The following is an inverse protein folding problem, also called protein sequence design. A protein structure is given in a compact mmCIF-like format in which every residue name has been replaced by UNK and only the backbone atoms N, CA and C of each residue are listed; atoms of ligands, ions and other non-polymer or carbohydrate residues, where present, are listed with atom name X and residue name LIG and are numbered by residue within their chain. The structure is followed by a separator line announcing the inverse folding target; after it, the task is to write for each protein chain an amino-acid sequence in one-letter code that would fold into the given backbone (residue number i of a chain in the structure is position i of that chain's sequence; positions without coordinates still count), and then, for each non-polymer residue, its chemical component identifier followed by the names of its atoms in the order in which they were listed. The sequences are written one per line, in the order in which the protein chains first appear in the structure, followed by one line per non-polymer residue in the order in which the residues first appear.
data_IF_380521982531
#
_entry.id   IF_380521982531
#
_cell.length_a   1.000
_cell.length_b   1.000
_cell.length_c   1.000
_cell.angle_alpha   90.00
_cell.angle_beta   90.00
_cell.angle_gamma   90.00
#
_symmetry.space_group_name_H-M   'P 1'
#
loop_
_entity.id
_entity.type
_entity.pdbx_description
1 polymer ?
#
# COMPACT_ATOMS: atom_id res chain seq x y z
N UNK A 1 15.94 21.26 -17.07
CA UNK A 1 14.37 22.12 -18.02
C UNK A 1 13.29 22.03 -17.13
N UNK A 2 12.97 21.13 -15.63
CA UNK A 2 11.37 21.52 -14.91
C UNK A 2 11.04 22.76 -14.49
N UNK A 3 11.72 23.37 -13.75
CA UNK A 3 11.96 24.21 -13.02
C UNK A 3 11.22 25.75 -13.17
N UNK A 4 11.68 26.20 -14.69
CA UNK A 4 10.86 27.02 -15.58
C UNK A 4 9.45 27.09 -16.14
N UNK A 5 9.63 25.78 -16.08
CA UNK A 5 7.28 25.88 -16.25
C UNK A 5 6.60 26.09 -14.90
N UNK A 6 6.73 25.61 -13.88
CA UNK A 6 6.14 25.73 -12.71
C UNK A 6 6.26 27.33 -12.48
N UNK A 7 6.80 28.37 -12.75
CA UNK A 7 7.32 30.11 -12.58
C UNK A 7 6.16 30.38 -13.32
N UNK A 8 6.33 30.09 -14.78
CA UNK A 8 5.67 30.58 -16.02
C UNK A 8 4.14 29.92 -15.60
N UNK A 9 3.58 29.02 -15.29
CA UNK A 9 2.63 28.71 -14.87
C UNK A 9 1.74 29.01 -13.94
N UNK A 10 2.66 29.60 -12.85
CA UNK A 10 2.05 30.63 -11.67
C UNK A 10 2.24 32.06 -12.14
N UNK A 11 2.80 32.86 -12.86
CA UNK A 11 2.60 33.69 -13.88
C UNK A 11 1.02 33.51 -14.68
N UNK A 12 1.02 32.84 -15.32
CA UNK A 12 -0.20 32.78 -15.76
C UNK A 12 -1.11 32.55 -14.80
N UNK A 13 -1.38 31.74 -14.26
CA UNK A 13 -2.89 31.65 -12.62
C UNK A 13 -2.64 33.11 -12.31
N UNK A 14 -1.86 33.90 -12.08
CA UNK A 14 -1.90 35.07 -11.45
C UNK A 14 -2.32 35.95 -12.20
N UNK A 15 -2.04 35.94 -13.48
CA UNK A 15 -2.16 37.01 -15.22
C UNK A 15 -3.60 36.52 -15.15
N UNK A 16 -4.28 35.30 -15.19
CA UNK A 16 -6.06 35.14 -15.61
C UNK A 16 -6.82 35.58 -14.27
N UNK A 17 -6.29 35.22 -13.02
CA UNK A 17 -7.09 35.63 -11.92
C UNK A 17 -7.33 37.08 -12.41
N UNK A 18 -5.95 38.06 -12.29
CA UNK A 18 -5.91 39.38 -12.35
C UNK A 18 -7.00 39.98 -12.98
N UNK A 19 -6.70 39.59 -14.35
CA UNK A 19 -7.75 40.15 -15.58
C UNK A 19 -8.91 39.79 -15.62
N UNK A 20 -9.64 38.45 -14.99
CA UNK A 20 -10.64 38.02 -14.29
C UNK A 20 -11.09 39.17 -13.54
N UNK A 21 -10.65 39.34 -12.58
CA UNK A 21 -10.94 40.61 -11.38
C UNK A 21 -10.75 41.90 -11.65
N UNK A 22 -10.23 42.82 -13.11
CA UNK A 22 -10.55 43.39 -13.73
C UNK A 22 -11.12 43.65 -14.42
N UNK A 23 -11.70 42.85 -15.40
CA UNK A 23 -12.89 42.49 -15.94
C UNK A 23 -14.33 42.89 -15.56
N UNK A 24 -13.97 42.00 -14.35
CA UNK A 24 -15.59 41.96 -13.61
C UNK A 24 -15.92 43.54 -12.81
N UNK A 25 -14.62 44.18 -12.11
CA UNK A 25 -14.82 45.15 -11.64
C UNK A 25 -15.19 46.28 -12.71
N UNK A 26 -14.72 46.35 -14.27
CA UNK A 26 -14.67 47.64 -14.95
C UNK A 26 -15.95 47.38 -15.56
N UNK A 27 -16.35 45.84 -15.69
CA UNK A 27 -17.83 45.99 -16.48
C UNK A 27 -18.85 46.22 -15.61
N UNK A 28 -18.33 46.26 -14.13
CA UNK A 28 -19.24 46.58 -12.91
C UNK A 28 -19.39 48.47 -12.83
N UNK A 29 -18.20 48.95 -13.08
CA UNK A 29 -18.10 50.46 -13.56
C UNK A 29 -18.93 51.05 -14.58
N UNK A 30 -18.64 49.67 -15.36
CA UNK A 30 -19.68 50.33 -17.00
C UNK A 30 -21.05 50.49 -16.84
N UNK A 31 -21.19 49.27 -16.18
CA UNK A 31 -23.25 48.88 -15.96
C UNK A 31 -23.53 50.38 -15.09
N UNK A 32 -23.15 50.23 -13.98
CA UNK A 32 -23.35 51.31 -12.81
C UNK A 32 -23.86 52.93 -13.67
N UNK A 33 -22.83 52.78 -14.69
CA UNK A 33 -22.72 54.39 -15.23
C UNK A 33 -23.53 54.44 -16.58
N UNK A 34 -23.62 53.05 -16.94
CA UNK A 34 -24.58 53.43 -17.93
C UNK A 34 -26.09 52.90 -17.96
N UNK A 35 -26.39 52.64 -16.76
CA UNK A 35 -27.76 51.88 -15.81
C UNK A 35 -28.04 50.50 -16.68
N UNK A 36 -26.84 49.88 -16.32
CA UNK A 36 -27.36 48.32 -16.57
C UNK A 36 -27.43 47.46 -15.42
N UNK A 37 -28.09 47.07 -14.63
CA UNK A 37 -28.16 46.25 -13.33
C UNK A 37 -28.39 45.12 -13.49
N UNK A 38 -28.47 44.08 -14.55
CA UNK A 38 -28.85 42.53 -14.28
C UNK A 38 -27.74 42.08 -14.15
N UNK A 39 -26.64 41.99 -15.29
CA UNK A 39 -25.38 41.43 -15.86
C UNK A 39 -24.25 41.11 -14.74
N UNK A 40 -23.80 41.93 -13.93
CA UNK A 40 -22.33 42.41 -13.79
C UNK A 40 -22.38 41.35 -12.47
N UNK A 41 -23.31 41.51 -11.81
CA UNK A 41 -22.77 40.22 -10.84
C UNK A 41 -22.51 38.77 -10.87
N UNK A 42 -22.91 38.56 -11.82
CA UNK A 42 -21.99 37.22 -12.50
C UNK A 42 -21.06 36.82 -12.54
N UNK A 43 -20.36 37.90 -13.16
CA UNK A 43 -19.01 38.35 -13.58
C UNK A 43 -17.94 37.76 -12.24
N UNK A 44 -18.14 38.13 -11.47
CA UNK A 44 -17.55 37.97 -9.69
C UNK A 44 -17.67 36.38 -9.89
N UNK A 45 -18.36 35.73 -10.29
CA UNK A 45 -18.30 34.08 -10.02
C UNK A 45 -17.19 33.44 -10.84
N UNK A 46 -17.01 34.36 -11.73
CA UNK A 46 -15.41 33.49 -12.38
C UNK A 46 -14.16 33.82 -11.42
N UNK A 47 -14.00 35.11 -10.58
CA UNK A 47 -12.50 34.76 -9.98
C UNK A 47 -12.89 34.35 -9.15
N UNK A 48 -13.86 34.00 -8.44
CA UNK A 48 -13.85 33.37 -6.83
C UNK A 48 -13.50 31.45 -7.96
N UNK A 49 -14.24 31.49 -8.69
CA UNK A 49 -14.11 29.72 -8.81
C UNK A 49 -12.38 29.58 -9.43
N UNK A 50 -12.02 30.50 -10.03
CA UNK A 50 -10.36 30.54 -10.06
C UNK A 50 -9.72 30.58 -9.36
N UNK A 51 -10.04 31.66 -8.32
CA UNK A 51 -9.37 31.35 -6.69
C UNK A 51 -9.27 30.12 -6.22
N UNK A 52 -10.38 29.58 -5.62
CA UNK A 52 -10.78 28.31 -5.33
C UNK A 52 -9.77 27.25 -6.10
N UNK A 53 -10.10 27.44 -7.71
CA UNK A 53 -9.57 26.25 -7.84
C UNK A 53 -7.48 26.46 -7.58
N UNK A 54 -6.81 27.64 -8.20
CA UNK A 54 -5.56 27.66 -8.06
C UNK A 54 -5.09 27.96 -6.80
N UNK A 55 -5.44 28.57 -5.46
CA UNK A 55 -5.35 29.05 -4.26
C UNK A 55 -6.81 28.44 -3.29
N UNK A 56 -7.03 26.99 -3.34
CA UNK A 56 -7.97 26.64 -1.92
C UNK A 56 -7.99 27.05 -0.48
N UNK A 57 -6.72 27.33 -0.20
CA UNK A 57 -6.40 27.53 1.27
C UNK A 57 -6.67 29.21 1.52
N UNK A 58 -6.46 29.73 0.36
CA UNK A 58 -6.31 31.23 0.74
C UNK A 58 -7.90 31.85 0.31
N UNK A 59 -8.86 31.09 -0.49
CA UNK A 59 -9.82 31.53 -1.46
C UNK A 59 -10.96 32.31 -0.73
N UNK A 60 -10.87 31.74 0.45
CA UNK A 60 -11.92 32.71 1.69
C UNK A 60 -11.99 34.08 1.90
N UNK A 61 -10.42 33.81 2.06
CA UNK A 61 -10.10 35.38 2.29
C UNK A 61 -10.19 36.45 0.98
N UNK A 62 -10.01 35.84 -0.24
CA UNK A 62 -9.47 36.67 -1.62
C UNK A 62 -11.42 36.68 -1.56
N UNK A 63 -12.26 35.78 -1.72
CA UNK A 63 -14.07 35.92 -1.90
C UNK A 63 -14.12 36.84 -1.19
N UNK A 64 -13.59 37.17 0.24
CA UNK A 64 -14.43 38.26 1.12
C UNK A 64 -13.88 39.67 0.60
N UNK A 65 -12.90 40.07 0.08
CA UNK A 65 -12.05 41.18 0.38
C UNK A 65 -12.79 41.82 -1.52
N UNK A 66 -12.81 40.25 -2.51
CA UNK A 66 -14.05 40.59 -3.51
C UNK A 66 -15.22 41.01 -3.39
N UNK A 67 -16.09 40.38 -2.81
CA UNK A 67 -17.74 40.56 -2.17
C UNK A 67 -17.52 41.79 -1.77
N UNK A 68 -16.45 42.48 -0.54
CA UNK A 68 -16.57 43.74 0.10
C UNK A 68 -16.02 44.82 -1.50
N UNK A 69 -15.48 44.47 -2.41
CA UNK A 69 -14.80 45.21 -3.57
C UNK A 69 -16.41 45.68 -4.45
N UNK A 70 -17.12 44.86 -4.55
CA UNK A 70 -18.33 44.95 -5.35
C UNK A 70 -19.64 45.30 -4.25
N UNK A 71 -19.75 45.43 -3.20
CA UNK A 71 -20.70 46.18 -2.23
C UNK A 71 -20.25 47.15 -2.48
N UNK A 72 -18.80 47.63 -2.24
CA UNK A 72 -18.01 49.27 -2.02
C UNK A 72 -18.55 49.67 -3.31
N UNK A 73 -18.83 49.07 -4.50
CA UNK A 73 -18.53 49.91 -5.89
C UNK A 73 -20.19 50.09 -6.73
N UNK A 74 -21.23 49.55 -5.65
CA UNK A 74 -22.63 49.88 -5.09
C UNK A 74 -22.52 51.01 -4.86
N UNK A 75 -22.19 50.84 -3.41
CA UNK A 75 -22.52 52.01 -2.83
C UNK A 75 -22.07 53.42 -3.09
N UNK A 76 -20.64 53.37 -3.62
CA UNK A 76 -20.29 54.77 -4.24
C UNK A 76 -20.87 55.08 -5.69
N UNK A 77 -21.05 54.15 -6.01
CA UNK A 77 -21.65 54.43 -7.65
C UNK A 77 -23.09 54.09 -7.92
N UNK A 78 -23.69 53.24 -7.28
CA UNK A 78 -25.04 52.74 -7.48
C UNK A 78 -26.41 53.79 -6.92
N UNK A 79 -26.31 55.09 -6.67
CA UNK A 79 -27.01 56.56 -6.65
C UNK A 79 -27.78 56.00 -5.83
N UNK A 80 -28.08 55.51 -4.31
CA UNK A 80 -28.63 55.60 -2.71
C UNK A 80 -29.70 54.60 -3.40
N UNK A 81 -29.90 53.45 -4.24
CA UNK A 81 -31.44 52.92 -4.52
C UNK A 81 -31.17 51.99 -3.82
N UNK A 82 -32.23 51.73 -2.23
CA UNK A 82 -32.43 51.19 -1.99
C UNK A 82 -32.57 49.61 -2.08
N UNK A 83 -33.62 49.08 -3.41
CA UNK A 83 -33.61 47.86 -4.40
C UNK A 83 -32.06 47.42 -4.51
N UNK A 84 -31.19 48.30 -5.20
CA UNK A 84 -29.77 47.88 -5.98
C UNK A 84 -29.17 47.17 -4.43
N UNK A 85 -28.52 48.69 -3.19
CA UNK A 85 -28.21 47.79 -1.96
C UNK A 85 -29.02 46.37 -1.57
N UNK A 86 -29.89 46.04 -1.43
CA UNK A 86 -30.96 45.05 -1.03
C UNK A 86 -30.12 43.92 -2.55
N UNK A 87 -30.55 44.05 -3.09
CA UNK A 87 -29.81 43.21 -4.20
C UNK A 87 -28.07 42.73 -4.08
N UNK A 88 -27.61 43.73 -3.71
CA UNK A 88 -25.79 43.47 -3.80
C UNK A 88 -25.78 42.52 -2.21
N UNK A 89 -26.64 43.13 -1.15
CA UNK A 89 -26.09 41.98 -0.04
C UNK A 89 -26.82 40.76 -0.34
N UNK A 90 -27.41 40.21 -1.16
CA UNK A 90 -28.06 39.25 -1.08
C UNK A 90 -26.70 38.12 -1.81
N UNK A 91 -26.10 39.09 -2.99
CA UNK A 91 -25.37 38.87 -4.23
C UNK A 91 -23.62 38.57 -3.41
N UNK A 92 -23.84 39.23 -2.10
CA UNK A 92 -22.24 38.85 -1.15
C UNK A 92 -22.72 37.44 -0.39
N UNK A 93 -24.05 37.45 -0.32
CA UNK A 93 -24.11 36.53 0.62
C UNK A 93 -24.30 34.90 -0.35
N UNK A 94 -24.38 34.87 -1.56
CA UNK A 94 -24.07 34.08 -2.35
C UNK A 94 -22.74 33.91 -2.75
N UNK A 95 -22.06 34.99 -3.42
CA UNK A 95 -20.42 34.97 -3.37
C UNK A 95 -19.72 34.55 -2.01
N UNK A 96 -20.25 34.73 -0.62
CA UNK A 96 -19.38 34.01 0.19
C UNK A 96 -20.34 32.60 0.02
N UNK A 97 -21.20 32.38 0.10
CA UNK A 97 -21.40 31.05 0.66
C UNK A 97 -21.18 30.12 -1.10
N UNK A 98 -20.71 30.29 -2.05
CA UNK A 98 -20.10 30.08 -3.17
C UNK A 98 -18.71 29.51 -2.96
N UNK A 99 -17.84 30.61 -2.24
CA UNK A 99 -16.11 30.46 -1.82
C UNK A 99 -16.25 30.14 -1.01
N UNK A 100 -17.28 30.02 0.35
CA UNK A 100 -16.39 28.91 1.53
C UNK A 100 -16.82 27.41 0.97
N UNK A 101 -18.16 27.10 0.33
CA UNK A 101 -18.46 26.12 -0.06
C UNK A 101 -17.73 24.98 -1.08
N UNK A 102 -17.24 25.63 -2.04
CA UNK A 102 -16.48 25.72 -3.01
C UNK A 102 -14.73 25.03 -2.78
N UNK A 103 -14.15 26.10 -1.56
CA UNK A 103 -13.28 26.22 -0.88
C UNK A 103 -12.67 24.82 -0.39
N UNK A 104 -13.61 25.13 1.11
CA UNK A 104 -14.37 23.40 1.92
C UNK A 104 -14.01 22.04 0.58
N UNK A 105 -15.16 22.24 -0.54
CA UNK A 105 -14.81 20.67 -1.44
C UNK A 105 -13.24 21.03 -1.20
N UNK A 106 -12.55 21.94 -2.40
CA UNK A 106 -11.75 21.97 -2.87
C UNK A 106 -10.43 21.59 -2.48
N UNK A 107 -10.40 21.54 -0.77
CA UNK A 107 -9.20 21.60 0.23
C UNK A 107 -9.96 20.08 1.06
N UNK A 108 -10.82 19.69 1.33
CA UNK A 108 -11.28 18.40 1.73
C UNK A 108 -10.47 17.45 0.39
N UNK A 109 -11.06 17.61 -0.76
CA UNK A 109 -10.37 16.76 -1.78
C UNK A 109 -8.96 16.83 -2.35
N UNK A 110 -8.06 17.49 -1.80
CA UNK A 110 -7.13 18.04 -1.75
C UNK A 110 -5.92 17.27 -0.84
N UNK A 111 -6.82 17.24 0.35
CA UNK A 111 -5.88 16.76 1.98
C UNK A 111 -6.61 14.96 1.55
N UNK A 112 -7.76 14.42 1.20
CA UNK A 112 -8.08 13.06 1.05
C UNK A 112 -7.22 12.74 0.33
N UNK A 113 -6.80 13.25 -0.98
CA UNK A 113 -5.76 13.07 -1.95
C UNK A 113 -4.30 12.54 -1.53
N UNK A 114 -4.00 13.63 -0.51
CA UNK A 114 -2.32 13.63 0.12
C UNK A 114 -2.39 12.42 1.39
N UNK A 115 -3.91 12.15 1.76
CA UNK A 115 -3.51 11.26 2.54
C UNK A 115 -3.81 10.04 2.13
N UNK A 116 -4.43 9.67 0.94
CA UNK A 116 -4.59 8.18 -0.10
C UNK A 116 -3.08 7.86 0.02
N UNK A 117 -2.50 9.25 -0.85
CA UNK A 117 -0.93 8.84 -1.28
C UNK A 117 0.16 8.56 -0.48
N UNK A 118 -0.50 9.22 0.18
CA UNK A 118 0.90 9.13 1.68
C UNK A 118 0.52 7.45 2.83
N UNK A 119 -0.42 6.95 2.28
CA UNK A 119 -0.66 6.15 2.84
C UNK A 119 -0.25 4.46 2.02
N UNK A 120 -0.34 4.93 0.30
CA UNK A 120 0.29 3.80 -0.46
C UNK A 120 1.71 3.81 -0.17
N UNK A 121 2.41 4.99 -0.44
CA UNK A 121 3.42 5.22 -0.42
C UNK A 121 4.14 4.29 0.99
N UNK A 122 3.95 5.11 1.86
CA UNK A 122 4.27 4.70 3.60
C UNK A 122 3.92 3.09 3.89
N UNK A 123 2.91 2.61 3.11
CA UNK A 123 2.45 0.82 3.37
C UNK A 123 3.50 0.11 3.59
N UNK A 124 3.83 -0.66 4.23
CA UNK A 124 4.83 -2.37 4.60
C UNK A 124 4.43 -3.01 3.35
N UNK A 125 3.20 -3.23 2.91
CA UNK A 125 3.25 -3.76 1.74
C UNK A 125 3.47 -3.04 -0.23
N UNK A 126 3.66 -4.00 -0.64
CA UNK A 126 4.11 -3.77 -2.22
C UNK A 126 2.75 -3.14 -2.33
N UNK A 127 2.90 -1.68 -3.23
CA UNK A 127 1.31 -1.49 -4.14
C UNK A 127 1.79 -1.44 -5.65
N UNK A 128 0.87 -2.22 -6.89
CA UNK A 128 1.10 -1.91 -7.85
C UNK A 128 -0.18 -1.95 -8.27
N UNK A 129 -0.31 -0.76 -9.11
CA UNK A 129 -1.31 -0.80 -10.22
C UNK A 129 -1.01 -1.04 -11.92
N UNK A 130 -1.88 -1.62 -12.29
CA UNK A 130 -1.85 -1.69 -13.64
C UNK A 130 -2.98 -1.91 -14.80
N UNK A 131 -2.61 -2.17 -15.79
CA UNK A 131 -3.68 -2.01 -16.97
C UNK A 131 -4.30 -3.17 -17.25
N UNK A 132 -5.33 -4.10 -17.09
CA UNK A 132 -5.32 -5.56 -17.33
C UNK A 132 -5.71 -5.65 -18.86
N UNK A 133 -5.96 -4.95 -19.59
CA UNK A 133 -5.79 -4.46 -21.04
C UNK A 133 -4.54 -4.66 -21.82
N UNK A 134 -3.53 -4.43 -21.35
CA UNK A 134 -1.99 -3.92 -21.96
C UNK A 134 -1.63 -3.84 -21.31
N UNK A 135 -1.88 -4.88 -19.85
CA UNK A 135 -0.42 -5.20 -18.68
C UNK A 135 0.66 -4.09 -18.50
N UNK A 136 0.24 -2.94 -18.76
CA UNK A 136 1.02 -1.73 -18.38
C UNK A 136 1.36 -1.05 -17.01
N UNK A 137 2.55 -1.27 -16.13
CA UNK A 137 2.58 -0.87 -14.75
C UNK A 137 2.15 0.39 -14.74
N UNK A 138 1.19 1.01 -14.49
CA UNK A 138 0.68 2.23 -14.23
C UNK A 138 1.61 3.13 -12.79
N UNK A 139 1.55 2.82 -11.44
CA UNK A 139 1.79 3.07 -10.50
C UNK A 139 2.40 1.80 -9.57
N UNK A 140 3.58 2.30 -8.93
CA UNK A 140 4.00 1.53 -7.84
C UNK A 140 4.48 2.06 -6.49
N UNK A 141 4.35 1.01 -5.82
CA UNK A 141 5.09 2.56 -4.11
C UNK A 141 6.64 2.23 -4.30
N UNK A 142 6.84 2.88 -3.64
CA UNK A 142 8.17 2.38 -2.98
C UNK A 142 8.72 1.47 -2.26
N UNK A 143 7.83 0.51 -1.93
CA UNK A 143 8.51 -0.93 -1.41
C UNK A 143 8.48 -1.74 -2.49
N UNK A 144 7.49 -1.62 -2.76
CA UNK A 144 7.59 -2.85 -3.96
C UNK A 144 8.86 -2.89 -5.36
N UNK A 145 9.33 -1.05 -5.74
CA UNK A 145 10.79 -0.79 -6.11
C UNK A 145 11.35 -1.10 -5.62
N UNK A 146 11.41 -1.10 -4.25
CA UNK A 146 13.00 -1.49 -3.70
C UNK A 146 13.21 -2.92 -3.27
N UNK A 147 11.61 -3.81 -2.99
CA UNK A 147 12.33 -4.84 -3.32
C UNK A 147 12.52 -5.58 -4.51
N UNK A 148 12.17 -4.99 -5.93
CA UNK A 148 12.37 -6.11 -7.21
C UNK A 148 13.89 -5.50 -7.85
N UNK A 149 14.52 -4.10 -6.39
CA UNK A 149 15.55 -3.24 -7.42
C UNK A 149 15.95 -2.59 -8.37
N UNK A 150 14.32 -2.23 -8.61
CA UNK A 150 14.18 -1.08 -9.50
C UNK A 150 14.01 0.22 -9.14
N UNK A 151 14.13 1.24 -10.13
CA UNK A 151 13.81 2.41 -9.68
C UNK A 151 12.15 2.62 -10.26
N UNK A 152 10.88 2.96 -9.80
CA UNK A 152 10.10 3.33 -9.59
C UNK A 152 9.91 3.67 -11.39
N UNK A 153 10.52 5.12 -11.62
CA UNK A 153 10.40 5.89 -13.34
C UNK A 153 10.93 4.46 -14.03
N UNK A 154 11.93 3.84 -13.82
CA UNK A 154 12.05 2.05 -14.90
C UNK A 154 10.66 1.32 -15.29
N UNK A 155 9.93 0.63 -14.01
CA UNK A 155 8.62 -0.14 -14.30
C UNK A 155 7.74 1.00 -15.20
N UNK A 156 7.36 2.21 -14.34
CA UNK A 156 6.16 2.57 -14.77
C UNK A 156 6.37 2.63 -16.51
N UNK A 157 4.79 2.16 -17.02
CA UNK A 157 4.79 2.22 -18.50
C UNK A 157 5.35 0.82 -19.02
N UNK A 158 6.50 0.41 -18.15
CA UNK A 158 6.83 -1.50 -18.77
C UNK A 158 5.42 -2.32 -18.57
N UNK A 159 5.69 -3.58 -19.03
CA UNK A 159 4.58 -4.17 -19.38
C UNK A 159 5.11 -5.38 -18.24
N UNK A 160 3.84 -5.92 -17.36
CA UNK A 160 4.18 -6.44 -16.17
C UNK A 160 4.96 -7.93 -16.12
N UNK A 161 4.93 -8.58 -17.65
CA UNK A 161 5.99 -9.68 -18.02
C UNK A 161 7.33 -9.44 -17.90
N UNK A 162 8.09 -8.65 -17.93
CA UNK A 162 9.19 -7.47 -17.26
C UNK A 162 9.99 -8.51 -16.07
N UNK A 163 8.80 -7.99 -15.33
CA UNK A 163 8.92 -8.72 -13.94
C UNK A 163 8.63 -9.82 -13.19
N UNK A 164 7.37 -10.77 -14.19
CA UNK A 164 7.32 -11.70 -13.72
C UNK A 164 7.84 -12.98 -14.35
N UNK A 165 8.01 -14.21 -13.77
CA UNK A 165 8.69 -15.37 -14.06
C UNK A 165 8.03 -16.10 -14.86
N UNK A 166 6.78 -16.46 -14.24
CA UNK A 166 6.32 -17.50 -15.10
C UNK A 166 5.09 -16.83 -16.50
N UNK A 167 5.31 -16.87 -17.29
CA UNK A 167 4.41 -16.31 -18.53
C UNK A 167 2.78 -17.05 -18.20
N UNK A 168 2.47 -18.16 -18.10
CA UNK A 168 1.39 -18.89 -18.56
C UNK A 168 0.87 -19.08 -16.85
N UNK A 169 1.44 -18.58 -15.92
CA UNK A 169 0.60 -18.19 -14.36
C UNK A 169 0.46 -16.93 -14.59
N UNK A 170 1.00 -16.27 -15.22
CA UNK A 170 0.82 -13.98 -15.52
C UNK A 170 -0.27 -14.22 -16.02
N UNK A 171 -0.47 -14.84 -16.95
CA UNK A 171 -1.94 -15.13 -18.05
C UNK A 171 -3.18 -15.23 -17.49
N UNK A 172 -3.17 -16.53 -16.75
CA UNK A 172 -3.84 -17.24 -15.89
C UNK A 172 -4.71 -16.11 -14.37
N UNK A 173 -3.40 -15.86 -14.18
CA UNK A 173 -3.84 -14.84 -13.46
C UNK A 173 -4.24 -13.03 -13.73
N UNK A 174 -3.92 -12.72 -15.32
CA UNK A 174 -4.47 -11.28 -15.57
C UNK A 174 -6.31 -12.05 -16.23
N UNK A 175 -6.04 -13.54 -16.76
CA UNK A 175 -7.56 -13.88 -17.49
C UNK A 175 -8.47 -14.01 -16.09
N UNK A 176 -8.31 -14.23 -14.49
CA UNK A 176 -8.96 -14.37 -13.91
C UNK A 176 -9.62 -12.98 -12.97
N UNK A 177 -8.69 -12.10 -13.42
CA UNK A 177 -9.19 -10.54 -12.80
C UNK A 177 -10.24 -10.00 -13.78
N UNK A 178 -10.05 -10.13 -15.06
CA UNK A 178 -10.79 -10.22 -16.19
C UNK A 178 -12.12 -11.28 -16.28
N UNK A 179 -12.39 -12.11 -15.35
CA UNK A 179 -13.37 -13.02 -15.31
C UNK A 179 -14.76 -12.78 -13.83
N UNK A 180 -13.47 -12.49 -12.79
CA UNK A 180 -14.20 -12.56 -11.82
C UNK A 180 -14.31 -11.37 -10.94
N UNK A 181 -13.95 -10.20 -11.85
CA UNK A 181 -14.54 -8.80 -10.86
C UNK A 181 -13.36 -8.05 -9.49
N UNK A 182 -14.29 -8.25 -8.32
CA UNK A 182 -13.72 -7.50 -7.49
C UNK A 182 -13.45 -8.63 -6.20
N UNK A 183 -13.51 -9.87 -6.27
CA UNK A 183 -13.51 -11.23 -5.50
C UNK A 183 -12.47 -11.89 -6.12
N UNK A 184 -10.89 -11.76 -6.15
CA UNK A 184 -10.11 -12.88 -6.73
C UNK A 184 -9.06 -13.36 -4.99
N UNK A 185 -9.27 -14.34 -5.26
CA UNK A 185 -8.36 -15.66 -4.48
C UNK A 185 -6.50 -14.58 -4.24
N UNK A 186 -6.03 -14.85 -3.30
CA UNK A 186 -4.57 -14.27 -3.02
C UNK A 186 -3.78 -15.71 -3.73
N UNK A 187 -3.12 -15.19 -4.52
CA UNK A 187 -1.78 -15.59 -5.66
C UNK A 187 -0.37 -15.60 -5.16
N UNK A 188 0.07 -16.55 -4.93
CA UNK A 188 1.13 -16.44 -5.09
C UNK A 188 1.95 -16.56 -6.64
N UNK A 189 3.07 -15.28 -6.67
CA UNK A 189 3.38 -14.95 -7.95
C UNK A 189 5.25 -15.38 -7.44
N UNK A 190 5.67 -15.51 -8.43
CA UNK A 190 7.20 -15.66 -8.88
C UNK A 190 7.53 -14.24 -9.64
N UNK A 191 8.88 -13.56 -9.38
CA UNK A 191 9.29 -12.24 -9.63
C UNK A 191 10.81 -12.36 -9.70
N UNK A 192 11.21 -11.65 -10.64
CA UNK A 192 12.63 -11.37 -11.08
C UNK A 192 12.85 -9.68 -10.77
N UNK A 193 13.57 -9.64 -10.04
CA UNK A 193 14.49 -8.42 -9.73
C UNK A 193 15.72 -8.09 -10.87
N UNK A 194 15.94 -6.86 -10.50
CA UNK A 194 17.04 -6.26 -11.50
C UNK A 194 18.13 -7.09 -11.62
N UNK A 195 18.52 -7.60 -10.26
CA UNK A 195 19.40 -8.26 -10.20
C UNK A 195 19.50 -9.89 -10.51
N UNK A 196 18.15 -10.28 -10.86
CA UNK A 196 18.04 -11.78 -11.22
C UNK A 196 17.31 -12.30 -10.02
N UNK A 197 17.98 -11.75 -9.04
CA UNK A 197 17.06 -12.49 -7.92
C UNK A 197 15.36 -12.90 -7.82
N UNK A 198 15.51 -13.89 -7.73
CA UNK A 198 13.75 -14.55 -7.64
C UNK A 198 12.93 -14.09 -6.30
N UNK A 199 12.47 -13.64 -6.10
CA UNK A 199 11.34 -12.81 -5.24
C UNK A 199 9.77 -13.66 -5.24
N UNK A 200 9.22 -14.47 -4.11
CA UNK A 200 7.97 -14.38 -4.09
C UNK A 200 7.02 -13.86 -3.11
N UNK A 201 5.87 -13.60 -3.56
CA UNK A 201 4.85 -12.83 -3.25
C UNK A 201 3.68 -13.09 -2.96
N UNK A 202 2.99 -12.82 -2.35
CA UNK A 202 1.41 -13.20 -2.06
C UNK A 202 1.10 -11.76 -2.82
N UNK A 203 -0.15 -11.94 -4.04
CA UNK A 203 -0.71 -10.97 -4.47
C UNK A 203 -2.43 -10.98 -3.89
N UNK A 204 -3.14 -9.69 -3.82
CA UNK A 204 -4.27 -9.77 -3.28
C UNK A 204 -4.41 -8.52 -3.93
N UNK A 205 -5.80 -8.66 -5.00
CA UNK A 205 -6.03 -8.15 -6.00
C UNK A 205 -7.46 -7.54 -6.04
N UNK A 206 -7.31 -6.38 -6.20
CA UNK A 206 -8.88 -5.34 -5.84
C UNK A 206 -9.01 -4.64 -7.68
N UNK A 207 -9.78 -4.44 -8.20
CA UNK A 207 -10.80 -4.51 -9.30
C UNK A 207 -11.01 -2.60 -9.15
N UNK A 208 -10.73 -1.65 -9.32
CA UNK A 208 -11.34 -0.21 -9.30
C UNK A 208 -11.65 0.07 -10.70
N UNK A 209 -11.35 -0.19 -11.11
CA UNK A 209 -11.74 0.17 -13.04
C UNK A 209 -11.81 -0.86 -14.15
N UNK A 210 -12.29 -0.85 -15.32
CA UNK A 210 -11.85 -1.58 -16.18
C UNK A 210 -10.40 -1.51 -16.77
N UNK A 211 -9.54 -0.35 -16.54
CA UNK A 211 -8.48 -0.11 -17.09
C UNK A 211 -7.63 0.09 -15.79
N UNK A 212 -8.09 -0.17 -14.59
CA UNK A 212 -7.04 -0.24 -13.59
C UNK A 212 -7.24 -0.88 -12.28
N UNK A 213 -6.48 -1.60 -12.47
CA UNK A 213 -6.15 -3.05 -11.08
C UNK A 213 -5.01 -2.80 -10.26
N UNK A 214 -5.63 -2.69 -8.82
CA UNK A 214 -4.18 -2.47 -7.98
C UNK A 214 -4.16 -3.84 -7.41
N UNK A 215 -3.11 -4.16 -7.09
CA UNK A 215 -2.55 -5.32 -6.15
C UNK A 215 -1.58 -4.89 -5.24
N UNK A 216 -2.40 -5.35 -3.48
CA UNK A 216 -1.46 -5.35 -2.22
C UNK A 216 -0.47 -6.97 -2.34
N UNK A 217 0.80 -6.64 -2.77
CA UNK A 217 1.90 -7.25 -2.55
C UNK A 217 2.29 -7.62 -1.52
N UNK A 218 2.83 -8.98 -0.93
CA UNK A 218 3.82 -9.04 0.85
C UNK A 218 4.11 -10.12 -0.11
N UNK A 219 5.89 -9.74 0.69
CA UNK A 219 7.03 -10.57 0.38
C UNK A 219 7.26 -11.41 1.16
N UNK A 220 7.02 -13.27 0.80
CA UNK A 220 6.93 -14.27 1.34
C UNK A 220 8.40 -14.89 1.38
N UNK A 221 9.43 -14.30 0.69
CA UNK A 221 10.39 -15.03 0.24
C UNK A 221 11.46 -15.36 1.34
N UNK A 222 11.23 -14.78 2.66
CA UNK A 222 12.08 -14.93 3.81
C UNK A 222 11.16 -15.84 4.73
N UNK A 223 9.77 -15.99 4.93
CA UNK A 223 9.36 -16.77 5.81
C UNK A 223 9.14 -18.20 5.30
N UNK A 224 9.21 -18.60 3.80
CA UNK A 224 9.61 -19.82 3.02
C UNK A 224 11.00 -20.45 3.36
N UNK A 225 12.02 -19.75 3.71
CA UNK A 225 13.29 -19.94 3.37
C UNK A 225 13.12 -20.90 4.86
N UNK A 226 12.87 -20.21 6.07
CA UNK A 226 12.84 -20.20 7.12
C UNK A 226 11.57 -21.59 7.44
N UNK A 227 10.55 -21.34 6.55
CA UNK A 227 9.95 -22.63 7.21
C UNK A 227 10.39 -24.12 6.58
N UNK A 228 11.60 -23.81 5.48
CA UNK A 228 11.88 -25.11 4.77
C UNK A 228 13.02 -25.51 5.75
N UNK A 229 13.98 -24.10 6.69
CA UNK A 229 15.11 -24.78 6.90
C UNK A 229 14.31 -25.23 8.79
N UNK A 230 13.46 -24.96 8.78
CA UNK A 230 12.58 -25.86 10.38
C UNK A 230 12.32 -26.76 9.08
N UNK A 231 11.60 -27.11 8.63
CA UNK A 231 11.69 -28.66 8.11
C UNK A 231 12.52 -29.77 7.87
N UNK A 232 13.33 -29.26 7.37
CA UNK A 232 15.06 -29.77 6.98
C UNK A 232 15.25 -30.48 8.69
N UNK A 233 15.43 -29.29 9.29
CA UNK A 233 15.77 -29.58 10.69
C UNK A 233 15.33 -30.42 11.68
N UNK A 234 13.66 -30.62 11.26
CA UNK A 234 13.06 -31.78 11.69
C UNK A 234 12.98 -32.64 11.17
N UNK A 235 13.69 -33.10 9.88
CA UNK A 235 13.64 -34.22 8.86
C UNK A 235 14.96 -34.40 9.54
N UNK A 236 15.99 -34.04 9.47
CA UNK A 236 17.32 -34.32 10.43
C UNK A 236 17.19 -34.76 11.50
N UNK A 237 16.64 -34.48 12.70
CA UNK A 237 16.48 -34.29 14.19
C UNK A 237 15.51 -36.13 14.34
N UNK A 238 14.51 -36.28 13.21
CA UNK A 238 13.35 -37.40 13.37
C UNK A 238 14.83 -38.71 12.95
N UNK A 239 15.62 -38.73 11.81
CA UNK A 239 16.62 -39.65 11.66
C UNK A 239 17.51 -40.05 12.95
N UNK A 240 17.64 -38.98 13.14
CA UNK A 240 18.74 -38.94 14.03
C UNK A 240 18.17 -40.03 15.60
N UNK A 241 17.51 -39.20 15.83
CA UNK A 241 16.24 -40.01 16.98
C UNK A 241 16.01 -41.31 16.81
N UNK A 242 15.80 -41.65 15.58
CA UNK A 242 15.32 -43.61 15.23
C UNK A 242 16.87 -43.89 15.55
N UNK A 243 17.93 -43.37 14.50
CA UNK A 243 19.22 -44.10 14.85
C UNK A 243 19.64 -44.26 16.44
N UNK A 244 19.34 -43.28 17.00
CA UNK A 244 20.07 -43.29 18.62
C UNK A 244 19.05 -44.57 19.58
N UNK A 245 17.67 -44.10 18.68
CA UNK A 245 16.71 -44.97 19.37
C UNK A 245 17.24 -46.53 19.09
N UNK A 246 17.03 -46.81 18.07
CA UNK A 246 17.99 -48.49 17.52
C UNK A 246 19.10 -48.81 18.22
N UNK A 247 20.16 -47.96 17.87
CA UNK A 247 21.41 -48.19 18.80
C UNK A 247 21.11 -48.33 20.73
N UNK A 248 20.29 -47.42 20.92
CA UNK A 248 19.79 -47.92 22.63
C UNK A 248 19.00 -49.28 22.95
N UNK A 249 18.53 -49.77 21.65
CA UNK A 249 17.69 -50.77 22.00
C UNK A 249 18.61 -52.08 21.83
N UNK A 250 19.90 -51.85 20.72
CA UNK A 250 20.55 -52.92 20.80
C UNK A 250 21.45 -53.11 21.90
N UNK A 251 21.99 -51.77 22.46
CA UNK A 251 22.85 -51.83 23.86
C UNK A 251 22.03 -52.86 24.82
N UNK A 252 20.63 -52.18 25.12
CA UNK A 252 20.12 -52.61 26.05
C UNK A 252 19.31 -54.15 26.20
N UNK A 253 19.47 -54.65 24.68
CA UNK A 253 19.39 -56.37 24.16
C UNK A 253 20.25 -57.05 24.56
N UNK A 254 22.18 -56.57 24.19
CA UNK A 254 23.23 -56.82 24.91
C UNK A 254 23.43 -56.73 26.53
N UNK A 255 23.13 -56.07 27.17
CA UNK A 255 22.99 -55.81 28.46
C UNK A 255 22.30 -56.63 29.19
N UNK A 256 20.89 -56.48 28.86
CA UNK A 256 19.92 -57.93 29.08
C UNK A 256 20.64 -59.04 28.96
N UNK A 257 21.09 -59.89 27.65
CA UNK A 257 21.54 -60.81 27.74
C UNK A 257 23.13 -61.38 28.61
N UNK A 258 23.65 -60.03 28.43
CA UNK A 258 24.79 -60.13 29.93
C UNK A 258 24.15 -60.80 31.41
N UNK A 259 23.51 -59.90 31.04
CA UNK A 259 22.97 -60.02 32.87
C UNK A 259 22.03 -61.28 33.11
N UNK A 260 21.20 -61.86 31.53
CA UNK A 260 21.07 -63.36 32.09
C UNK A 260 21.50 -64.17 32.04
N UNK A 261 22.85 -64.32 31.56
CA UNK A 261 24.06 -65.07 31.43
C UNK A 261 25.14 -64.97 32.53
N UNK A 262 25.44 -63.70 33.07
CA UNK A 262 25.74 -63.73 34.75
C UNK A 262 24.63 -64.45 35.62
N UNK A 263 23.39 -64.06 35.60
CA UNK A 263 22.32 -65.04 36.88
C UNK A 263 22.57 -66.42 36.65
N UNK A 264 22.86 -66.74 35.14
CA UNK A 264 22.55 -68.64 35.12
C UNK A 264 24.08 -68.90 35.90
N UNK A 265 25.46 -68.19 35.98
CA UNK A 265 26.30 -68.42 35.89
C UNK A 265 26.55 -68.65 37.71
N UNK A 266 25.93 -67.77 38.23
CA UNK A 266 26.00 -67.62 39.48
C UNK A 266 25.15 -68.79 40.03
N UNK A 267 23.83 -68.89 39.41
CA UNK A 267 22.85 -69.70 40.21
C UNK A 267 23.73 -71.62 39.89
N UNK A 268 24.72 -71.24 38.94
CA UNK A 268 24.80 -72.61 38.73
C UNK A 268 25.99 -72.88 39.61
N UNK A 269 27.01 -71.98 39.99
CA UNK A 269 27.80 -72.12 41.15
C UNK A 269 27.27 -72.50 42.24
N UNK A 270 26.23 -71.54 42.72
CA UNK A 270 25.26 -71.80 44.14
C UNK A 270 24.58 -73.04 44.05
N UNK A 271 24.30 -73.47 42.84
CA UNK A 271 23.56 -75.06 43.37
C UNK A 271 24.89 -75.99 42.90
N UNK A 272 25.92 -76.32 42.36
CA UNK A 272 27.25 -77.02 42.19
C UNK A 272 27.29 -77.86 44.31
N UNK A 273 27.10 -78.84 44.63
CA UNK A 273 27.20 -79.25 45.55
C UNK A 273 28.58 -79.49 45.89
N UNK A 274 28.67 -78.78 47.59
CA UNK A 274 29.92 -79.19 48.71
C UNK A 274 30.30 -80.65 48.57
N UNK A 275 30.80 -81.13 47.32
CA UNK A 275 31.46 -82.62 47.34
C UNK A 275 32.89 -83.26 47.38
N UNK A 276 33.63 -82.47 48.01
CA UNK A 276 35.12 -82.62 48.33
C UNK A 276 35.58 -81.81 49.47
N UNK A 277 35.14 -82.56 50.47
CA UNK A 277 36.48 -82.80 51.73
C UNK A 277 35.88 -84.35 53.26
N UNK A 278 35.93 -85.19 52.47
CA UNK A 278 35.78 -86.02 53.48
C UNK A 278 36.40 -87.41 52.62
N UNK A 279 37.71 -87.49 52.28
CA UNK A 279 38.49 -88.54 52.74
C UNK A 279 40.08 -88.04 53.04
N UNK A 280 40.44 -88.35 54.29
CA UNK A 280 41.17 -88.60 54.86
C UNK A 280 41.41 -88.94 56.33
N UNK A 281 41.51 -90.06 57.16
CA UNK A 281 41.57 -90.03 58.50
C UNK A 281 40.84 -91.71 59.08
N UNK A 282 41.97 -92.54 59.23
CA UNK A 282 42.74 -93.44 60.35
C UNK A 282 41.55 -94.21 60.33
N UNK A 283 41.93 -95.49 59.96
CA UNK A 283 41.99 -96.56 60.49
C UNK A 283 42.79 -96.51 62.05
N UNK A 284 42.52 -97.26 63.32
CA UNK A 284 42.99 -98.29 63.80
C UNK A 284 42.12 -98.41 65.00
N UNK A 285 42.00 -100.05 65.33
CA UNK A 285 42.20 -100.77 66.31
C UNK A 285 40.33 -100.82 67.18
#
# INVERSE_FOLDING_TARGET
MQRLSGENEEILQLFILAASCIGAILTTIFSLTHGIFEVFSFLYILPIILCVYFYPKRAVFFTLALSLTYIGQIYLLGFANTHMIAAATAWFAIFMTIGVVASSYANRMHDERVRIHNILKNSQDGILCFDPESETIIELNFKFSRWLRYDSEELIGRRLAQIWCDAAERERFVARIRRAGRDTPETEGLFRAKDGTILRFVLSVILVSKNRVYCSIIDITGSKIVDEEIRRTLEDLEEQVKARTAHLERINEDLRREILERRQFEQTILAAPADENRADGGEEK
#
